data_IF_680990745957
#
_entry.id   IF_680990745957
#
_cell.length_a   1.000
_cell.length_b   1.000
_cell.length_c   1.000
_cell.angle_alpha   90.00
_cell.angle_beta   90.00
_cell.angle_gamma   90.00
#
_symmetry.space_group_name_H-M   'P 1'
#
loop_
_entity.id
_entity.type
_entity.pdbx_description
1 polymer ?
#
# COMPACT_ATOMS: atom_id res chain seq x y z
N UNK A 1 -21.68 4.09 -18.79
CA UNK A 1 -21.10 4.62 -17.65
C UNK A 1 -19.46 4.38 -17.55
N UNK A 2 -18.57 5.35 -16.64
CA UNK A 2 -17.60 4.73 -16.77
C UNK A 2 -17.01 4.33 -15.03
N UNK A 3 -15.70 3.38 -15.81
CA UNK A 3 -15.06 2.39 -14.35
C UNK A 3 -14.37 3.02 -13.89
N UNK A 4 -14.29 3.07 -12.96
CA UNK A 4 -12.52 4.08 -11.77
C UNK A 4 -11.89 2.51 -11.05
N UNK A 5 -11.16 2.44 -11.21
CA UNK A 5 -9.93 1.44 -10.60
C UNK A 5 -9.11 2.41 -9.54
N UNK A 6 -9.39 1.94 -9.06
CA UNK A 6 -7.75 2.52 -7.85
C UNK A 6 -7.06 2.01 -7.11
N UNK A 7 -5.63 1.64 -7.20
CA UNK A 7 -4.62 0.80 -6.46
C UNK A 7 -3.54 1.85 -6.17
N UNK A 8 -2.69 1.59 -5.37
CA UNK A 8 -1.65 1.50 -4.66
C UNK A 8 -0.75 1.77 -6.08
N UNK A 9 0.16 3.11 -5.84
CA UNK A 9 1.52 2.95 -6.79
C UNK A 9 1.97 2.22 -6.72
N UNK A 10 2.17 0.85 -7.92
CA UNK A 10 3.34 0.20 -7.79
C UNK A 10 4.92 0.46 -7.92
N UNK A 11 5.19 1.60 -8.14
CA UNK A 11 6.19 2.30 -8.99
C UNK A 11 7.10 2.82 -7.22
N UNK A 12 6.39 3.75 -7.01
CA UNK A 12 7.08 4.76 -6.05
C UNK A 12 6.35 4.62 -4.07
N UNK A 13 6.38 3.47 -3.90
CA UNK A 13 5.71 2.93 -2.17
C UNK A 13 6.48 3.42 -1.27
N UNK A 14 5.87 4.52 -0.54
CA UNK A 14 6.55 5.07 0.63
C UNK A 14 6.13 4.43 1.96
N UNK A 15 4.96 3.33 1.85
CA UNK A 15 4.16 2.97 3.32
C UNK A 15 5.42 2.53 4.68
N UNK A 16 5.16 3.03 5.43
CA UNK A 16 5.90 2.28 6.50
C UNK A 16 5.71 0.67 6.93
N UNK A 17 6.47 0.14 6.59
CA UNK A 17 6.89 -1.63 6.49
C UNK A 17 7.69 -1.97 7.69
N UNK A 18 7.24 -3.58 8.20
CA UNK A 18 8.19 -4.20 8.95
C UNK A 18 8.49 -5.40 7.75
N UNK A 19 9.54 -5.83 8.49
CA UNK A 19 10.68 -6.86 7.10
C UNK A 19 9.56 -7.66 6.50
N UNK A 20 8.80 -8.20 7.30
CA UNK A 20 7.92 -9.33 6.26
C UNK A 20 6.76 -8.70 5.26
N UNK A 21 6.12 -7.72 5.56
CA UNK A 21 5.59 -7.12 4.94
C UNK A 21 5.69 -6.40 3.46
N UNK A 22 6.97 -5.43 3.76
CA UNK A 22 7.67 -5.10 2.85
C UNK A 22 7.43 -5.86 1.55
N UNK A 23 8.54 -7.11 1.84
CA UNK A 23 8.44 -8.27 1.18
C UNK A 23 7.07 -8.68 0.16
N UNK A 24 5.88 -8.85 1.11
CA UNK A 24 4.46 -9.01 0.45
C UNK A 24 3.89 -7.95 -0.30
N UNK A 25 4.25 -7.19 0.30
CA UNK A 25 3.62 -5.66 -0.12
C UNK A 25 4.31 -5.44 -1.72
N UNK A 26 5.65 -5.60 -2.13
CA UNK A 26 6.37 -5.40 -2.90
C UNK A 26 6.01 -6.73 -4.15
N UNK A 27 5.61 -8.14 -3.58
CA UNK A 27 4.64 -8.86 -4.41
C UNK A 27 3.61 -8.37 -4.90
N UNK A 28 2.84 -7.92 -3.55
CA UNK A 28 1.33 -7.44 -4.81
C UNK A 28 1.82 -6.54 -5.42
N UNK A 29 2.77 -5.40 -5.57
CA UNK A 29 3.10 -4.18 -6.19
C UNK A 29 3.41 -4.77 -7.75
N UNK A 30 4.51 -5.55 -7.60
CA UNK A 30 4.65 -6.25 -8.71
C UNK A 30 3.76 -7.00 -9.49
N UNK A 31 2.58 -7.84 -9.06
CA UNK A 31 1.16 -8.03 -9.78
C UNK A 31 0.78 -6.98 -10.41
N UNK A 32 0.22 -6.30 -9.43
CA UNK A 32 -0.57 -4.82 -10.02
C UNK A 32 0.04 -3.97 -11.01
N UNK A 33 1.07 -3.60 -10.88
CA UNK A 33 2.31 -3.39 -12.19
C UNK A 33 1.74 -3.91 -13.49
N UNK A 34 1.83 -5.58 -13.42
CA UNK A 34 1.08 -5.83 -14.74
C UNK A 34 -0.14 -5.93 -15.13
N UNK A 35 -1.19 -6.10 -14.05
CA UNK A 35 -2.41 -5.98 -14.49
C UNK A 35 -2.66 -4.18 -14.64
N UNK A 36 -2.10 -3.27 -14.66
CA UNK A 36 -2.47 -2.26 -15.16
C UNK A 36 -1.64 -2.40 -16.77
N UNK A 37 -0.54 -3.36 -16.32
CA UNK A 37 -0.15 -3.06 -18.38
C UNK A 37 -1.15 -3.84 -19.02
N UNK A 38 -1.62 -4.84 -18.68
CA UNK A 38 -3.41 -5.38 -19.45
C UNK A 38 -3.75 -4.93 -19.39
N UNK A 39 -4.52 -3.46 -18.81
CA UNK A 39 -5.67 -3.10 -18.61
C UNK A 39 -5.34 -1.98 -19.35
N UNK A 40 -3.91 -1.74 -19.65
CA UNK A 40 -3.71 -0.39 -20.41
C UNK A 40 -3.79 -1.06 -22.30
N UNK A 41 -3.41 -2.55 -22.13
CA UNK A 41 -3.25 -3.30 -23.88
C UNK A 41 -4.53 -3.11 -23.90
N UNK A 42 -5.66 -3.84 -23.55
CA UNK A 42 -7.50 -4.07 -23.11
C UNK A 42 -7.86 -2.49 -23.51
N UNK A 43 -7.94 -1.57 -22.91
CA UNK A 43 -8.36 -0.75 -23.16
C UNK A 43 -7.47 0.68 -23.07
N UNK A 44 -7.17 1.01 -24.54
CA UNK A 44 -5.52 2.03 -24.86
C UNK A 44 -5.96 3.15 -24.83
N UNK A 45 -7.41 3.48 -24.59
CA UNK A 45 -8.20 4.93 -24.63
C UNK A 45 -8.06 5.31 -22.58
N UNK A 46 -7.60 4.05 -21.82
CA UNK A 46 -7.92 4.74 -20.63
C UNK A 46 -7.31 5.78 -19.98
N UNK A 47 -7.84 6.44 -19.07
CA UNK A 47 -6.74 7.48 -18.50
C UNK A 47 -6.20 7.29 -17.68
N UNK A 48 -4.76 7.36 -17.22
CA UNK A 48 -4.61 6.91 -15.54
C UNK A 48 -4.29 8.68 -15.30
N UNK A 49 -4.62 8.64 -13.82
CA UNK A 49 -4.46 9.81 -12.74
C UNK A 49 -3.32 9.68 -11.89
N UNK A 50 -2.29 10.25 -11.34
CA UNK A 50 -1.75 9.72 -9.89
C UNK A 50 -2.05 10.76 -8.75
N UNK A 51 -2.25 10.19 -7.80
CA UNK A 51 -2.68 11.30 -6.76
C UNK A 51 -1.80 10.90 -5.64
N UNK A 52 -1.44 11.84 -4.56
CA UNK A 52 -0.68 11.52 -3.72
C UNK A 52 -1.44 12.54 -2.68
N UNK A 53 -1.28 11.65 -1.20
CA UNK A 53 -1.41 12.53 -0.24
C UNK A 53 -0.54 12.38 1.07
N UNK A 54 0.15 13.45 1.56
CA UNK A 54 0.82 13.35 2.97
C UNK A 54 0.44 13.02 3.91
N UNK A 55 1.08 12.10 4.51
CA UNK A 55 0.47 11.18 5.92
C UNK A 55 1.44 11.47 6.57
N UNK A 56 0.51 12.34 7.99
CA UNK A 56 1.40 12.51 9.39
C UNK A 56 0.66 11.74 10.27
N UNK A 57 1.01 11.04 10.78
CA UNK A 57 0.70 9.79 11.93
C UNK A 57 1.62 9.43 13.03
N UNK A 58 0.32 9.12 14.25
CA UNK A 58 1.55 8.81 15.49
C UNK A 58 1.56 6.98 15.08
N UNK A 59 3.03 6.74 15.85
CA UNK A 59 2.91 5.47 15.53
C UNK A 59 2.31 4.32 15.95
N UNK A 60 1.67 4.77 17.10
CA UNK A 60 0.72 4.11 18.03
C UNK A 60 -0.36 3.92 16.90
N UNK A 61 -1.25 4.65 16.67
CA UNK A 61 -2.12 4.83 15.88
C UNK A 61 -1.67 3.81 14.59
N UNK A 62 -0.53 4.15 13.90
CA UNK A 62 -0.41 3.03 12.92
C UNK A 62 -0.25 1.62 13.20
N UNK A 63 0.55 1.51 14.31
CA UNK A 63 0.46 -0.06 14.98
C UNK A 63 -0.96 -0.24 14.57
N UNK A 64 -2.22 0.34 15.56
CA UNK A 64 -3.19 -0.21 15.49
C UNK A 64 -3.92 -0.63 14.55
N UNK A 65 -3.96 0.47 12.94
CA UNK A 65 -4.11 -0.18 11.94
C UNK A 65 -3.57 -1.06 11.47
N UNK A 66 -2.44 -1.24 11.44
CA UNK A 66 -1.34 -2.73 11.37
C UNK A 66 -2.32 -3.76 11.95
N UNK A 67 -2.53 -3.86 13.16
CA UNK A 67 -3.08 -4.88 13.51
C UNK A 67 -4.87 -4.93 12.95
N UNK A 68 -5.56 -4.16 13.18
CA UNK A 68 -6.58 -4.26 11.73
C UNK A 68 -6.65 -4.50 10.53
N UNK A 69 -5.59 -4.56 9.76
CA UNK A 69 -5.55 -5.20 8.49
C UNK A 69 -5.93 -4.08 7.38
N UNK A 70 -5.42 -2.69 7.83
CA UNK A 70 -5.95 -1.61 6.72
C UNK A 70 -5.79 -1.48 5.74
N UNK A 71 -4.67 -2.55 5.11
CA UNK A 71 -4.57 -2.66 3.87
C UNK A 71 -4.54 -4.26 3.45
N UNK A 72 -5.12 -4.74 1.99
CA UNK A 72 -5.47 -5.75 1.68
C UNK A 72 -3.66 -6.95 1.61
N UNK A 73 -2.88 -6.57 2.05
CA UNK A 73 -1.62 -7.13 2.16
C UNK A 73 -1.44 -7.84 3.53
N UNK A 74 -2.00 -7.07 4.39
CA UNK A 74 -2.37 -7.80 6.08
C UNK A 74 -2.83 -8.87 5.97
N UNK A 75 -3.91 -9.45 5.23
CA UNK A 75 -4.50 -10.18 5.09
C UNK A 75 -3.86 -11.49 5.22
N UNK A 76 -2.76 -11.82 4.55
CA UNK A 76 -2.20 -12.52 4.66
C UNK A 76 -1.48 -13.49 5.78
N UNK A 77 -1.43 -12.38 7.26
CA UNK A 77 -0.25 -12.54 8.00
C UNK A 77 -1.55 -13.09 9.38
N UNK A 78 -0.66 -14.14 9.86
CA UNK A 78 -1.49 -14.17 11.52
C UNK A 78 -1.20 -12.87 12.23
N UNK A 79 -2.18 -13.62 13.48
CA UNK A 79 -1.96 -12.19 14.59
C UNK A 79 -1.05 -12.53 14.50
N UNK A 80 0.24 -13.89 15.29
CA UNK A 80 1.33 -13.62 15.70
C UNK A 80 2.12 -12.92 14.74
N UNK A 81 2.27 -12.99 13.44
CA UNK A 81 2.75 -12.47 12.70
C UNK A 81 2.63 -10.87 12.24
N UNK A 82 1.68 -10.24 12.71
CA UNK A 82 1.29 -9.04 13.18
C UNK A 82 1.95 -8.26 14.56
N UNK A 83 1.94 -8.80 15.65
CA UNK A 83 2.47 -8.57 16.55
C UNK A 83 3.87 -8.81 16.42
N UNK A 84 4.38 -9.49 15.98
CA UNK A 84 6.40 -9.41 15.79
C UNK A 84 6.35 -8.14 14.92
N UNK A 85 5.60 -8.14 13.96
CA UNK A 85 5.90 -7.01 12.73
C UNK A 85 5.37 -5.58 13.42
N UNK A 86 4.56 -5.30 14.03
CA UNK A 86 4.58 -4.11 14.92
C UNK A 86 5.50 -3.76 15.96
N UNK A 87 6.11 -4.69 16.54
CA UNK A 87 7.41 -4.85 17.24
C UNK A 87 8.48 -4.16 16.67
N UNK A 88 8.44 -4.66 15.21
CA UNK A 88 9.89 -4.40 14.61
C UNK A 88 8.96 -2.23 14.44
N UNK A 89 7.92 -2.32 13.76
CA UNK A 89 7.41 -0.78 13.54
C UNK A 89 8.06 0.34 15.46
N UNK A 90 7.33 -0.53 16.47
CA UNK A 90 7.61 0.20 17.54
C UNK A 90 9.67 0.91 17.44
N UNK A 91 10.26 -0.15 17.29
CA UNK A 91 11.58 -0.23 17.47
C UNK A 91 12.28 1.07 16.19
N UNK A 92 11.73 0.70 15.08
CA UNK A 92 12.42 0.78 13.93
C UNK A 92 11.99 2.41 13.44
N UNK A 93 10.25 3.12 14.06
CA UNK A 93 10.44 4.40 13.60
C UNK A 93 10.08 5.08 14.61
N UNK A 94 10.18 6.20 14.37
CA UNK A 94 10.02 7.87 15.31
C UNK A 94 8.58 7.54 15.72
N UNK A 95 8.27 8.38 16.77
CA UNK A 95 7.21 8.23 17.71
C UNK A 95 5.75 9.27 16.05
N UNK A 96 6.43 10.01 15.25
CA UNK A 96 5.33 10.39 14.17
C UNK A 96 6.01 10.06 12.96
N UNK A 97 5.13 9.08 11.95
CA UNK A 97 5.35 9.05 10.82
C UNK A 97 5.15 9.95 10.08
N UNK A 98 5.78 9.88 8.49
CA UNK A 98 5.25 10.81 7.62
C UNK A 98 5.79 10.28 6.18
N UNK A 99 4.64 10.03 5.78
CA UNK A 99 5.38 9.39 4.15
C UNK A 99 3.85 10.20 3.27
N UNK A 100 4.29 9.75 1.89
CA UNK A 100 3.51 10.23 1.13
C UNK A 100 2.42 8.81 0.73
N UNK A 101 1.23 9.20 0.70
CA UNK A 101 0.66 7.90 0.51
C UNK A 101 0.11 7.97 -1.63
N UNK A 102 0.78 7.30 -2.30
CA UNK A 102 0.43 7.47 -3.91
C UNK A 102 0.04 6.23 -4.00
N UNK A 103 -1.40 6.85 -4.86
CA UNK A 103 -2.67 6.24 -5.39
C UNK A 103 -2.52 6.63 -6.90
N UNK A 104 -3.25 5.51 -7.55
CA UNK A 104 -3.15 5.64 -9.09
C UNK A 104 -4.85 5.47 -9.55
N UNK A 105 -5.30 6.10 -9.94
CA UNK A 105 -6.99 5.75 -10.81
C UNK A 105 -6.96 5.38 -12.35
N UNK A 106 -7.27 4.59 -12.62
CA UNK A 106 -7.72 4.21 -13.86
C UNK A 106 -9.36 4.24 -14.52
N UNK A 107 -9.61 5.03 -15.45
CA UNK A 107 -10.31 5.86 -16.12
C UNK A 107 -10.65 4.52 -17.17
N UNK A 108 -11.73 3.91 -17.34
CA UNK A 108 -11.88 3.28 -18.30
C UNK A 108 -12.67 3.52 -19.37
#
# INVERSE_FOLDING_TARGET
>A
GKILIFTLDPDKNEIPTFKVMKVKLNQSLVRDKKILEIIKKLYPQSIKKNFFFNVRINKKKYIKMIKNRYISTLLAFSKKQLAQGTEEIELKFKDILRFKDKLICIIL
#
